data_IF_578966600850
#
_entry.id   IF_578966600850
#
_cell.length_a   1.000
_cell.length_b   1.000
_cell.length_c   1.000
_cell.angle_alpha   90.00
_cell.angle_beta   90.00
_cell.angle_gamma   90.00
#
_symmetry.space_group_name_H-M   'P 1'
#
loop_
_entity.id
_entity.type
_entity.pdbx_description
1 polymer ?
#
# COMPACT_ATOMS: atom_id res chain seq x y z
N UNK A 1 5.12 -7.24 8.56
CA UNK A 1 5.56 -8.51 7.98
C UNK A 1 6.11 -9.38 8.93
N UNK A 2 7.19 -8.85 9.12
CA UNK A 2 8.72 -9.99 9.77
C UNK A 2 8.18 -10.02 11.06
N UNK A 3 7.99 -8.90 11.66
CA UNK A 3 7.24 -9.02 13.26
C UNK A 3 6.13 -10.22 13.57
N UNK A 4 5.21 -9.65 12.70
CA UNK A 4 4.30 -10.89 12.18
C UNK A 4 4.73 -12.40 12.10
N UNK A 5 5.60 -12.83 11.72
CA UNK A 5 6.20 -13.97 11.35
C UNK A 5 6.90 -14.36 12.51
N UNK A 6 7.90 -13.68 12.84
CA UNK A 6 8.50 -13.80 14.38
C UNK A 6 7.38 -14.03 15.72
N UNK A 7 6.24 -13.76 15.61
CA UNK A 7 5.36 -13.92 17.03
C UNK A 7 4.80 -15.38 16.18
N UNK A 8 4.54 -15.73 15.10
CA UNK A 8 3.95 -17.08 15.03
C UNK A 8 4.78 -17.90 14.84
N UNK A 9 5.90 -17.85 14.69
CA UNK A 9 7.02 -18.26 14.41
C UNK A 9 7.47 -18.87 16.31
N UNK A 10 7.51 -18.32 17.03
CA UNK A 10 7.37 -18.17 18.45
C UNK A 10 6.17 -18.67 19.15
N UNK A 11 4.83 -18.88 18.60
CA UNK A 11 3.59 -19.25 18.67
C UNK A 11 4.07 -20.95 18.87
N UNK A 12 3.89 -21.60 17.53
CA UNK A 12 4.10 -22.55 16.80
C UNK A 12 5.29 -23.32 17.99
N UNK A 13 6.75 -22.91 18.10
CA UNK A 13 7.34 -23.53 18.45
C UNK A 13 7.18 -23.64 20.12
N UNK A 14 6.21 -22.78 20.86
CA UNK A 14 5.51 -23.17 22.02
C UNK A 14 4.54 -24.24 21.83
N UNK A 15 4.01 -24.34 21.02
CA UNK A 15 2.63 -25.31 20.62
C UNK A 15 3.03 -26.47 20.34
N UNK A 16 4.56 -26.58 19.99
CA UNK A 16 5.01 -28.05 19.67
C UNK A 16 5.86 -28.32 20.97
N UNK A 17 6.40 -27.36 22.06
CA UNK A 17 7.15 -28.24 23.25
C UNK A 17 8.68 -27.83 22.58
N UNK A 18 8.71 -26.92 22.30
CA UNK A 18 10.31 -26.59 21.27
C UNK A 18 10.91 -25.35 22.13
N UNK A 19 9.56 -24.68 22.80
CA UNK A 19 10.15 -23.48 23.43
C UNK A 19 10.49 -23.51 24.65
N UNK A 20 11.19 -23.16 25.59
CA UNK A 20 11.83 -23.18 27.11
C UNK A 20 11.28 -21.46 27.16
N UNK A 21 11.79 -21.29 28.75
CA UNK A 21 11.44 -19.77 29.05
C UNK A 21 12.32 -18.70 28.89
N UNK A 22 13.31 -19.16 28.49
CA UNK A 22 14.66 -18.04 28.04
C UNK A 22 14.32 -17.62 25.99
N UNK A 23 13.84 -18.91 25.51
CA UNK A 23 13.48 -18.23 24.22
C UNK A 23 11.98 -17.76 24.68
N UNK A 24 11.19 -17.77 24.93
CA UNK A 24 9.72 -17.43 24.85
C UNK A 24 10.04 -15.94 25.76
N UNK A 25 10.85 -15.48 26.74
CA UNK A 25 11.14 -14.49 26.87
C UNK A 25 11.81 -13.70 25.63
N UNK A 26 12.54 -13.92 25.19
CA UNK A 26 13.76 -13.40 23.61
C UNK A 26 12.87 -12.97 22.66
N UNK A 27 11.65 -13.86 22.26
CA UNK A 27 10.65 -13.56 21.51
C UNK A 27 9.19 -12.28 22.06
N UNK A 28 9.18 -12.56 23.32
CA UNK A 28 8.25 -11.38 23.46
C UNK A 28 9.46 -9.95 23.43
N UNK A 29 10.43 -10.31 23.97
CA UNK A 29 11.32 -9.16 23.93
C UNK A 29 11.19 -8.30 22.50
N UNK A 30 11.67 -9.55 21.71
CA UNK A 30 11.74 -9.62 19.81
C UNK A 30 10.59 -8.53 19.81
N UNK A 31 9.30 -9.10 20.24
CA UNK A 31 8.25 -8.46 19.90
C UNK A 31 7.75 -6.79 20.08
N UNK A 32 7.50 -7.18 21.40
CA UNK A 32 7.76 -5.76 22.25
C UNK A 32 8.79 -4.63 21.59
N UNK A 33 10.08 -4.67 21.57
CA UNK A 33 10.81 -4.26 20.98
C UNK A 33 10.42 -3.29 19.24
N UNK A 34 10.07 -4.53 18.24
CA UNK A 34 9.64 -3.63 17.23
C UNK A 34 7.98 -3.22 17.21
N UNK A 35 7.18 -3.09 18.26
CA UNK A 35 6.16 -1.94 18.67
C UNK A 35 6.65 -0.98 19.34
N UNK A 36 7.55 -0.59 19.66
CA UNK A 36 8.05 0.18 20.27
C UNK A 36 9.04 1.24 19.38
N UNK A 37 9.77 0.62 18.23
CA UNK A 37 10.09 1.19 17.32
C UNK A 37 9.25 1.55 15.92
N UNK A 38 8.45 1.10 16.14
CA UNK A 38 7.16 1.34 15.33
C UNK A 38 6.38 2.45 15.73
N UNK A 39 6.03 2.63 17.68
CA UNK A 39 5.20 3.56 17.76
C UNK A 39 5.84 4.91 18.67
N UNK A 40 7.11 4.71 18.78
CA UNK A 40 8.27 4.82 19.60
C UNK A 40 8.76 6.32 18.24
N UNK A 41 8.74 6.04 16.89
CA UNK A 41 9.64 6.28 16.14
C UNK A 41 9.17 6.75 14.77
N UNK A 42 9.73 7.51 13.57
CA UNK A 42 8.92 7.17 12.37
C UNK A 42 9.27 6.50 11.46
N UNK A 43 10.01 5.23 12.26
CA UNK A 43 10.13 3.94 11.01
C UNK A 43 9.45 2.63 10.31
N UNK A 44 8.08 3.37 10.60
CA UNK A 44 6.63 2.57 9.81
C UNK A 44 6.29 3.55 9.23
N UNK A 45 6.76 4.87 8.93
CA UNK A 45 5.77 5.80 8.16
C UNK A 45 6.46 5.95 6.53
N UNK A 46 5.75 5.94 5.82
CA UNK A 46 5.75 6.70 4.84
C UNK A 46 5.60 5.17 3.56
N UNK A 47 5.92 5.35 2.53
CA UNK A 47 5.65 4.24 1.40
C UNK A 47 6.42 3.40 1.07
N UNK A 48 6.48 1.63 1.98
CA UNK A 48 7.19 1.13 2.20
C UNK A 48 7.28 -0.05 0.81
N UNK A 49 6.13 -0.07 -0.33
CA UNK A 49 5.68 -0.85 -1.37
C UNK A 49 5.28 0.09 -2.42
N UNK A 50 5.29 -0.12 -3.50
CA UNK A 50 4.44 0.65 -4.61
C UNK A 50 2.94 1.24 -4.47
N UNK A 51 2.36 -0.11 -3.88
CA UNK A 51 0.73 0.27 -3.61
C UNK A 51 0.72 1.17 -2.52
N UNK A 52 1.60 1.63 -1.76
CA UNK A 52 1.58 2.43 -0.52
C UNK A 52 1.92 3.64 -1.27
N UNK A 53 3.01 3.60 -1.74
CA UNK A 53 3.05 4.95 -2.45
C UNK A 53 2.10 5.72 -3.28
N UNK A 54 1.26 4.69 -3.87
CA UNK A 54 -0.03 5.10 -4.88
C UNK A 54 -0.69 5.70 -4.07
N UNK A 55 -0.73 5.49 -2.99
CA UNK A 55 -2.09 6.04 -1.61
C UNK A 55 -1.41 7.31 -1.21
N UNK A 56 0.10 7.50 -1.07
CA UNK A 56 0.74 8.75 -0.57
C UNK A 56 0.70 9.31 -1.53
N UNK A 57 0.97 8.87 -2.86
CA UNK A 57 0.96 10.14 -3.49
C UNK A 57 -0.61 10.47 -4.08
N UNK A 58 -1.79 10.05 -3.84
CA UNK A 58 -2.62 10.34 -3.74
C UNK A 58 -3.29 11.46 -2.91
N UNK A 59 -2.60 11.27 -1.55
CA UNK A 59 -3.13 12.11 -0.42
C UNK A 59 -2.26 13.59 -0.67
N UNK A 60 -0.79 13.15 -1.31
CA UNK A 60 -0.23 14.41 -1.71
C UNK A 60 -0.60 15.46 -2.85
N UNK A 61 -1.41 14.60 -4.13
CA UNK A 61 -2.70 15.30 -5.07
C UNK A 61 -3.38 15.89 -4.62
N UNK A 62 -4.21 15.21 -3.98
CA UNK A 62 -5.61 15.37 -3.71
C UNK A 62 -5.82 16.09 -2.31
N UNK A 63 -5.24 15.73 -0.86
CA UNK A 63 -5.72 16.01 0.04
C UNK A 63 -5.78 14.37 0.82
N UNK A 64 -7.23 15.23 1.51
CA UNK A 64 -7.61 14.19 2.43
C UNK A 64 -8.72 13.53 1.07
N UNK A 65 -8.47 11.77 1.64
CA UNK A 65 -8.75 10.99 0.53
C UNK A 65 -10.82 10.94 1.23
N UNK A 66 -10.50 10.88 2.44
CA UNK A 66 -12.06 11.16 2.67
C UNK A 66 -13.08 11.45 1.84
N UNK A 67 -14.12 10.62 1.71
CA UNK A 67 -15.10 11.35 0.20
C UNK A 67 -15.06 11.15 -1.19
N UNK A 68 -13.38 10.54 -1.20
CA UNK A 68 -13.36 10.67 -2.85
C UNK A 68 -14.12 9.42 -3.17
N UNK A 69 -13.64 8.92 -4.97
CA UNK A 69 -14.24 7.71 -5.23
C UNK A 69 -12.94 7.47 -5.73
N UNK A 70 -12.67 5.96 -5.95
CA UNK A 70 -11.40 5.24 -5.91
C UNK A 70 -12.24 4.40 -7.20
N UNK A 71 -10.98 4.06 -8.04
CA UNK A 71 -10.97 2.72 -9.05
C UNK A 71 -9.56 2.21 -9.06
N UNK A 72 -9.82 0.89 -9.36
CA UNK A 72 -8.40 -0.07 -9.40
C UNK A 72 -9.05 -0.47 -10.98
N UNK A 73 -8.00 -0.58 -11.83
CA UNK A 73 -8.26 -1.46 -13.06
C UNK A 73 -7.09 -2.40 -12.70
N UNK A 74 -7.65 -3.63 -13.18
CA UNK A 74 -6.60 -4.93 -12.98
C UNK A 74 -6.32 -5.12 -11.58
N UNK A 75 -6.78 -6.55 -11.98
CA UNK A 75 -6.98 -6.99 -10.27
C UNK A 75 -5.61 -8.68 -10.19
N UNK A 76 -4.62 -8.05 -11.15
CA UNK A 76 -3.51 -8.88 -10.56
C UNK A 76 -3.00 -8.65 -9.29
N UNK A 77 -2.11 -9.66 -8.86
CA UNK A 77 -1.22 -9.13 -7.17
C UNK A 77 -0.72 -7.70 -6.73
N UNK A 78 -0.01 -6.90 -8.17
CA UNK A 78 -0.37 -5.55 -7.33
C UNK A 78 -1.56 -4.32 -6.82
N UNK A 79 -2.67 -5.20 -8.45
CA UNK A 79 -3.77 -4.07 -7.96
C UNK A 79 -4.59 -5.00 -6.56
N UNK A 80 -4.29 -5.60 -6.64
CA UNK A 80 -5.17 -6.60 -5.21
C UNK A 80 -4.37 -5.66 -4.14
N UNK A 81 -3.44 -5.70 -4.21
CA UNK A 81 -2.64 -4.49 -2.92
C UNK A 81 -3.04 -3.09 -2.61
N UNK A 82 -3.10 -2.89 -4.16
CA UNK A 82 -3.26 -1.19 -4.26
C UNK A 82 -4.65 -1.04 -4.07
N UNK A 83 -5.92 -1.91 -4.27
CA UNK A 83 -7.39 -2.11 -3.82
C UNK A 83 -7.23 -2.36 -2.66
N UNK A 84 -6.74 -3.00 -1.45
CA UNK A 84 -6.76 -3.07 -0.36
C UNK A 84 -5.82 -1.80 0.38
N UNK A 85 -4.98 -1.18 0.07
CA UNK A 85 -4.65 -0.19 0.67
C UNK A 85 -5.36 0.93 0.34
N UNK A 86 -5.99 1.32 -0.89
CA UNK A 86 -6.90 2.59 -0.94
C UNK A 86 -7.96 2.08 -0.43
N UNK A 87 -8.87 0.98 -0.07
CA UNK A 87 -10.23 0.66 0.69
C UNK A 87 -9.89 0.70 2.58
N UNK A 88 -8.53 0.73 2.99
CA UNK A 88 -8.30 1.14 4.44
C UNK A 88 -7.60 2.77 4.52
N UNK A 89 -8.10 3.32 3.44
CA UNK A 89 -7.79 5.10 3.66
C UNK A 89 -9.08 5.89 3.64
N UNK A 90 -10.09 5.32 3.71
CA UNK A 90 -11.52 6.27 3.95
C UNK A 90 -12.30 6.89 2.99
N UNK A 91 -11.86 6.42 1.63
CA UNK A 91 -12.46 6.62 0.61
C UNK A 91 -13.89 6.35 0.97
N UNK A 92 -15.09 7.66 -0.14
CA UNK A 92 -16.60 7.32 0.17
C UNK A 92 -16.88 5.62 -1.11
N UNK A 93 -16.36 5.53 -1.50
CA UNK A 93 -16.20 4.01 -2.85
C UNK A 93 -15.19 3.90 -3.68
N UNK A 94 -15.08 2.53 -3.60
CA UNK A 94 -14.39 1.79 -3.91
C UNK A 94 -14.56 1.08 -5.46
N UNK A 95 -14.57 1.47 -6.86
CA UNK A 95 -15.00 0.39 -7.69
C UNK A 95 -13.86 -0.36 -8.53
N UNK A 96 -13.75 -1.44 -8.93
CA UNK A 96 -12.88 -2.84 -9.35
C UNK A 96 -13.31 -3.16 -10.85
N UNK A 97 -12.82 -3.01 -11.51
CA UNK A 97 -12.40 -2.89 -12.85
C UNK A 97 -11.45 -4.47 -13.25
N UNK A 98 -11.99 -5.47 -13.86
CA UNK A 98 -10.99 -6.12 -14.65
C UNK A 98 -11.69 -7.09 -16.02
N UNK A 99 -10.70 -7.74 -16.50
CA UNK A 99 -11.26 -8.02 -17.51
C UNK A 99 -11.81 -9.77 -17.15
N UNK A 100 -11.46 -10.25 -16.33
CA UNK A 100 -12.56 -11.29 -15.50
C UNK A 100 -13.49 -10.60 -15.00
N UNK A 101 -14.93 -10.59 -14.81
CA UNK A 101 -15.87 -10.17 -13.82
C UNK A 101 -15.64 -10.83 -12.67
N UNK A 102 -15.45 -11.76 -12.38
CA UNK A 102 -15.39 -12.58 -11.05
C UNK A 102 -15.06 -12.44 -10.43
N UNK A 103 -13.29 -12.04 -10.73
CA UNK A 103 -12.41 -11.82 -9.92
C UNK A 103 -12.59 -10.41 -9.51
N UNK A 104 -13.25 -9.21 -10.33
CA UNK A 104 -13.68 -7.87 -9.65
C UNK A 104 -14.71 -8.24 -8.70
N UNK A 105 -15.60 -8.83 -8.71
CA UNK A 105 -16.77 -9.17 -7.90
C UNK A 105 -16.31 -10.31 -6.90
N UNK A 106 -15.57 -11.03 -6.81
CA UNK A 106 -14.88 -11.97 -5.48
C UNK A 106 -14.11 -10.68 -4.35
N UNK A 107 -12.93 -10.19 -5.13
CA UNK A 107 -12.49 -8.65 -4.41
C UNK A 107 -13.74 -7.80 -4.32
N UNK A 108 -14.25 -7.51 -4.72
CA UNK A 108 -15.13 -6.66 -4.40
C UNK A 108 -16.37 -6.87 -3.24
N UNK A 109 -16.76 -8.31 -2.79
CA UNK A 109 -17.67 -8.74 -1.58
C UNK A 109 -16.25 -8.60 -0.71
N UNK A 110 -14.91 -8.78 -0.58
CA UNK A 110 -13.82 -8.62 0.48
C UNK A 110 -13.73 -7.51 1.22
N UNK A 111 -13.69 -6.32 0.07
CA UNK A 111 -13.08 -4.89 0.68
C UNK A 111 -14.45 -4.06 0.62
N UNK A 112 -15.98 -4.22 0.69
CA UNK A 112 -17.28 -3.82 0.69
C UNK A 112 -16.74 -2.51 -0.73
N UNK A 113 -16.15 -2.86 -1.86
CA UNK A 113 -16.32 -2.29 -2.65
C UNK A 113 -17.57 -2.48 -4.13
N UNK A 114 -17.68 -2.00 -5.18
CA UNK A 114 -18.26 -2.21 -5.98
C UNK A 114 -17.35 -3.06 -7.22
N UNK A 115 -17.79 -4.15 -7.63
CA UNK A 115 -17.55 -4.44 -9.69
C UNK A 115 -17.74 -3.57 -10.56
N UNK A 116 -16.85 -3.36 -11.50
CA UNK A 116 -17.45 -2.53 -12.52
C UNK A 116 -16.83 -3.32 -14.01
N UNK A 117 -17.75 -3.52 -15.18
CA UNK A 117 -17.74 -4.05 -16.02
C UNK A 117 -16.64 -3.41 -16.96
N UNK A 118 -16.00 -4.11 -17.67
CA UNK A 118 -14.89 -3.59 -18.69
C UNK A 118 -15.38 -2.66 -19.29
N UNK A 119 -16.55 -3.01 -20.21
CA UNK A 119 -16.89 -1.95 -20.92
C UNK A 119 -17.73 -0.49 -20.46
N UNK A 120 -17.89 -0.61 -19.22
CA UNK A 120 -18.25 0.66 -18.36
C UNK A 120 -17.01 1.11 -18.15
N UNK A 121 -15.46 0.90 -17.91
CA UNK A 121 -14.50 1.73 -18.00
C UNK A 121 -14.74 3.10 -18.13
N UNK A 122 -15.05 3.46 -18.98
CA UNK A 122 -15.54 5.29 -19.54
C UNK A 122 -16.31 5.96 -18.45
N UNK A 123 -17.57 5.04 -17.86
CA UNK A 123 -18.08 5.71 -17.47
C UNK A 123 -17.60 6.18 -15.85
N UNK A 124 -16.89 4.58 -15.50
CA UNK A 124 -16.53 4.93 -14.09
C UNK A 124 -15.09 6.05 -13.71
N UNK A 125 -14.37 6.09 -15.12
CA UNK A 125 -13.16 6.94 -14.64
C UNK A 125 -13.96 8.27 -14.85
N UNK A 126 -15.17 9.00 -15.55
CA UNK A 126 -15.94 10.04 -15.75
C UNK A 126 -16.13 10.52 -14.64
N UNK A 127 -16.55 9.42 -13.49
CA UNK A 127 -17.34 9.65 -12.20
C UNK A 127 -16.05 9.81 -10.50
N UNK A 128 -15.07 8.95 -10.77
CA UNK A 128 -14.20 8.53 -9.69
C UNK A 128 -13.30 9.96 -9.63
N UNK A 129 -12.52 10.10 -8.60
CA UNK A 129 -11.40 10.88 -8.40
C UNK A 129 -10.24 10.39 -8.65
N UNK A 130 -9.81 9.30 -8.39
CA UNK A 130 -8.69 8.75 -8.44
C UNK A 130 -8.67 7.34 -8.96
N UNK A 131 -8.21 6.82 -10.00
CA UNK A 131 -7.67 5.56 -10.45
C UNK A 131 -6.57 5.30 -10.42
N UNK A 132 -6.34 3.61 -10.19
CA UNK A 132 -5.15 3.28 -10.59
C UNK A 132 -5.12 1.91 -11.60
N UNK A 133 -3.87 2.27 -12.41
CA UNK A 133 -4.01 0.82 -13.49
C UNK A 133 -2.72 0.29 -13.23
N UNK A 134 -2.87 -1.01 -13.28
CA UNK A 134 -2.41 -2.15 -12.91
C UNK A 134 -2.76 -3.93 -13.94
N UNK A 135 -2.78 -3.34 -15.38
CA UNK A 135 -3.27 -4.40 -16.23
C UNK A 135 -1.70 -5.16 -16.36
N UNK A 136 -1.81 -6.73 -17.50
CA UNK A 136 -1.03 -7.14 -18.35
C UNK A 136 -1.18 -6.74 -19.42
N UNK A 137 -1.86 -5.87 -19.79
CA UNK A 137 -2.03 -5.78 -20.85
C UNK A 137 -0.74 -4.93 -21.77
N UNK A 138 -0.20 -6.04 -23.24
CA UNK A 138 0.85 -5.57 -24.23
C UNK A 138 0.69 -4.25 -24.76
N UNK A 139 -0.28 -3.45 -24.64
CA UNK A 139 -0.45 -1.59 -25.20
C UNK A 139 -1.39 -1.46 -24.21
N UNK A 140 -1.34 0.24 -24.71
CA UNK A 140 -2.38 1.16 -23.49
C UNK A 140 -3.53 0.81 -23.73
N UNK A 141 -4.09 0.81 -22.40
CA UNK A 141 -5.54 0.33 -22.63
C UNK A 141 -6.57 2.11 -22.25
N UNK A 142 -5.57 2.95 -22.20
CA UNK A 142 -5.96 4.27 -21.93
C UNK A 142 -4.95 4.96 -23.39
N UNK A 143 -5.54 5.46 -24.19
CA UNK A 143 -5.34 6.30 -25.20
C UNK A 143 -5.51 7.83 -24.92
N UNK A 144 -4.67 8.94 -25.43
CA UNK A 144 -4.69 10.44 -25.14
C UNK A 144 -6.11 10.92 -25.41
N UNK A 145 -6.66 10.53 -26.74
CA UNK A 145 -8.25 10.42 -27.23
C UNK A 145 -9.23 10.22 -26.44
N UNK A 146 -8.84 9.24 -25.98
CA UNK A 146 -9.86 8.29 -24.82
C UNK A 146 -10.16 9.16 -23.92
N UNK A 147 -8.72 9.51 -23.38
CA UNK A 147 -8.56 10.18 -22.01
C UNK A 147 -9.26 11.75 -22.15
N UNK A 148 -9.17 12.00 -23.70
CA UNK A 148 -10.20 13.54 -23.58
C UNK A 148 -11.54 13.38 -23.60
N UNK A 149 -12.21 12.30 -24.07
CA UNK A 149 -13.30 12.29 -24.36
C UNK A 149 -14.03 12.21 -23.03
N UNK A 150 -13.38 11.83 -21.78
CA UNK A 150 -13.19 10.98 -20.46
C UNK A 150 -13.37 12.32 -19.86
N UNK A 151 -12.56 13.19 -20.01
CA UNK A 151 -12.03 14.56 -19.32
C UNK A 151 -12.92 15.38 -19.37
N UNK A 152 -13.33 15.31 -20.60
CA UNK A 152 -14.79 16.44 -21.04
C UNK A 152 -16.34 15.97 -20.47
N UNK A 153 -16.11 15.17 -19.99
CA UNK A 153 -17.42 13.99 -19.59
C UNK A 153 -17.74 14.64 -18.05
N UNK A 154 -16.69 15.05 -17.70
CA UNK A 154 -16.81 15.36 -15.87
C UNK A 154 -16.44 17.07 -15.61
N UNK A 155 -16.85 17.77 -16.51
CA UNK A 155 -17.45 19.21 -16.00
C UNK A 155 -16.15 19.63 -15.44
N UNK A 156 -14.96 19.53 -15.94
CA UNK A 156 -13.73 20.51 -15.14
C UNK A 156 -13.27 19.44 -13.79
N UNK A 157 -13.78 18.57 -13.37
CA UNK A 157 -13.59 18.15 -12.02
C UNK A 157 -12.21 17.18 -12.40
N UNK A 158 -10.73 17.14 -11.91
CA UNK A 158 -9.56 16.62 -12.11
C UNK A 158 -9.92 15.12 -12.14
N UNK A 159 -9.04 14.65 -12.39
CA UNK A 159 -8.79 13.34 -12.51
C UNK A 159 -7.40 12.89 -11.88
N UNK A 160 -6.94 11.89 -10.96
CA UNK A 160 -5.91 11.82 -10.75
C UNK A 160 -5.56 10.25 -11.19
N UNK A 161 -4.79 9.56 -12.23
CA UNK A 161 -4.39 8.55 -12.50
C UNK A 161 -2.95 8.05 -11.79
N UNK A 162 -2.67 6.76 -11.59
CA UNK A 162 -1.19 6.02 -11.19
C UNK A 162 -1.37 4.69 -12.30
N UNK A 163 -0.17 4.74 -13.04
CA UNK A 163 -0.23 3.65 -14.02
C UNK A 163 1.18 3.13 -13.23
N UNK A 164 0.79 1.95 -12.96
CA UNK A 164 1.75 1.00 -12.03
C UNK A 164 1.76 -0.59 -13.07
N UNK A 165 1.61 -0.29 -13.93
CA UNK A 165 1.79 -1.88 -15.11
C UNK A 165 3.06 -1.84 -15.66
N UNK A 166 3.33 -2.41 -16.12
CA UNK A 166 4.51 -2.82 -17.35
C UNK A 166 4.43 -4.04 -17.90
N UNK A 167 3.92 -3.80 -19.19
CA UNK A 167 4.03 -2.49 -19.72
C UNK A 167 2.90 -1.24 -19.61
N UNK A 168 3.55 0.01 -19.56
CA UNK A 168 2.47 1.17 -19.37
C UNK A 168 1.00 0.76 -19.86
N UNK A 169 0.22 0.98 -19.18
CA UNK A 169 -1.34 0.90 -19.88
C UNK A 169 -1.69 2.23 -19.90
N UNK A 170 -1.00 3.44 -19.93
CA UNK A 170 -1.79 4.70 -20.03
C UNK A 170 -0.53 5.28 -21.17
N UNK A 171 -1.18 6.06 -22.35
CA UNK A 171 -0.23 6.14 -23.72
C UNK A 171 0.43 7.80 -22.48
N UNK A 172 2.10 7.96 -23.08
CA UNK A 172 2.72 8.74 -22.30
C UNK A 172 2.38 10.27 -22.07
N UNK A 173 2.03 10.27 -23.30
CA UNK A 173 1.73 11.66 -23.98
C UNK A 173 0.45 12.42 -23.54
N UNK A 174 -0.63 11.14 -23.01
CA UNK A 174 -2.09 11.92 -21.94
C UNK A 174 -1.57 12.69 -20.81
N UNK A 175 -0.12 12.97 -20.02
CA UNK A 175 -0.02 14.07 -19.60
C UNK A 175 -0.59 15.32 -19.79
N UNK A 176 -0.07 15.52 -21.00
CA UNK A 176 -1.02 17.01 -21.40
C UNK A 176 -2.37 16.94 -21.57
N UNK A 177 -3.15 16.21 -21.42
CA UNK A 177 -4.23 16.44 -21.11
C UNK A 177 -4.93 17.31 -20.26
N UNK A 178 -5.65 18.44 -20.64
CA UNK A 178 -5.92 19.14 -19.34
C UNK A 178 -7.42 18.23 -18.21
N UNK A 179 -6.55 18.90 -16.90
CA UNK A 179 -7.43 18.08 -15.76
C UNK A 179 -7.23 16.77 -15.18
N UNK A 180 -6.12 16.00 -16.18
CA UNK A 180 -5.77 14.78 -15.58
C UNK A 180 -4.02 14.84 -15.35
N UNK A 181 -3.81 14.42 -13.37
CA UNK A 181 -3.16 13.98 -13.60
C UNK A 181 -2.51 12.87 -13.25
N UNK A 182 -1.73 12.71 -14.60
CA UNK A 182 -1.08 11.15 -14.60
C UNK A 182 0.49 10.94 -14.14
N UNK A 183 0.22 9.48 -13.03
CA UNK A 183 1.50 9.61 -12.38
C UNK A 183 2.29 8.07 -13.31
N UNK A 184 3.64 7.67 -12.88
CA UNK A 184 3.93 6.26 -13.86
C UNK A 184 4.62 5.77 -12.10
N UNK A 185 4.92 4.26 -12.48
CA UNK A 185 5.81 3.68 -11.70
C UNK A 185 7.16 4.53 -11.32
N UNK A 186 7.84 5.19 -12.09
CA UNK A 186 8.70 5.70 -12.06
C UNK A 186 8.84 6.70 -11.05
N UNK A 187 7.56 8.11 -11.19
CA UNK A 187 7.55 8.51 -10.20
C UNK A 187 7.17 7.65 -8.65
N UNK A 188 6.56 6.60 -8.83
CA UNK A 188 6.32 6.03 -7.29
C UNK A 188 7.69 5.46 -6.87
N UNK A 189 8.72 5.78 -7.62
CA UNK A 189 9.57 5.07 -7.43
C UNK A 189 10.88 5.72 -6.39
N UNK A 190 10.67 7.41 -7.11
CA UNK A 190 11.60 8.45 -6.52
C UNK A 190 10.51 8.80 -5.33
N UNK A 191 9.24 8.57 -4.74
CA UNK A 191 8.56 8.75 -3.48
C UNK A 191 9.28 7.70 -2.85
N UNK A 192 9.13 6.44 -2.95
CA UNK A 192 9.42 5.28 -2.24
C UNK A 192 11.75 5.71 -1.85
N UNK A 193 11.79 6.12 -2.52
CA UNK A 193 13.21 6.28 -2.53
C UNK A 193 13.33 7.65 -1.10
N UNK A 194 12.86 8.51 -1.15
CA UNK A 194 12.43 9.41 -0.54
C UNK A 194 12.24 8.82 0.98
N UNK A 195 10.99 8.41 1.21
CA UNK A 195 10.63 7.69 2.05
C UNK A 195 11.82 6.39 2.85
N UNK A 196 12.74 5.82 2.10
CA UNK A 196 13.69 5.05 2.42
C UNK A 196 14.51 6.00 3.34
N UNK A 197 15.23 7.09 2.13
CA UNK A 197 16.51 7.80 2.96
C UNK A 197 15.47 8.75 4.36
N UNK A 198 14.31 8.93 4.75
CA UNK A 198 13.86 9.52 6.12
C UNK A 198 13.89 8.18 6.96
N UNK A 199 13.25 6.89 6.41
CA UNK A 199 13.48 6.03 7.68
C UNK A 199 15.21 5.75 8.07
N UNK A 200 15.95 5.68 6.97
CA UNK A 200 17.34 5.50 7.26
C UNK A 200 18.07 6.18 8.64
N UNK A 201 17.44 7.80 8.69
CA UNK A 201 17.82 8.96 9.31
C UNK A 201 17.34 8.58 10.90
N UNK A 202 16.11 7.28 10.58
CA UNK A 202 15.26 6.97 12.18
C UNK A 202 16.44 5.70 12.54
N UNK A 203 16.99 5.15 12.00
CA UNK A 203 17.54 4.13 12.19
C UNK A 203 18.06 3.94 13.51
N UNK A 204 19.06 5.24 13.70
CA UNK A 204 19.76 5.46 15.54
C UNK A 204 18.77 5.57 16.44
N UNK A 205 17.60 6.01 16.37
CA UNK A 205 16.56 6.00 17.42
C UNK A 205 16.03 4.53 17.70
N UNK A 206 16.10 3.71 17.02
CA UNK A 206 15.58 2.44 16.51
C UNK A 206 16.77 1.74 17.27
N UNK A 207 17.94 1.72 16.90
CA UNK A 207 19.05 1.15 17.56
C UNK A 207 19.08 1.64 18.89
N UNK A 208 18.77 2.67 19.63
CA UNK A 208 18.73 3.20 21.01
C UNK A 208 17.77 2.07 21.58
N UNK A 209 16.73 1.68 20.85
CA UNK A 209 15.47 0.96 21.57
C UNK A 209 15.90 -0.51 21.78
N UNK A 210 16.64 -1.03 20.44
CA UNK A 210 17.38 -2.10 20.63
C UNK A 210 17.76 -2.44 21.72
N UNK A 211 18.95 -1.55 21.93
CA UNK A 211 19.86 -1.60 22.93
C UNK A 211 18.90 -1.48 24.73
N UNK A 212 17.97 -0.86 24.63
CA UNK A 212 17.80 -1.23 25.60
C UNK A 212 16.72 -2.30 26.24
N UNK A 213 16.33 -2.48 25.27
CA UNK A 213 15.14 -3.76 25.64
C UNK A 213 16.66 -5.52 25.43
N UNK A 214 17.52 -5.26 24.75
CA UNK A 214 18.68 -6.13 25.46
C UNK A 214 19.11 -6.15 26.39
N UNK A 215 19.44 -4.56 26.94
CA UNK A 215 19.93 -4.58 28.66
C UNK A 215 19.16 -5.01 29.79
N UNK A 216 17.62 -5.08 29.32
CA UNK A 216 16.57 -5.32 30.50
C UNK A 216 16.98 -6.85 29.65
N UNK A 217 16.82 -7.37 29.06
CA UNK A 217 17.04 -8.79 28.97
C UNK A 217 18.25 -9.66 29.48
N UNK A 218 19.25 -9.24 29.22
CA UNK A 218 20.33 -9.41 30.12
C UNK A 218 20.64 -9.40 31.19
N UNK A 219 19.65 -8.52 32.44
CA UNK A 219 19.70 -8.43 33.50
C UNK A 219 18.50 -9.28 33.88
N UNK A 220 17.64 -9.98 32.99
CA UNK A 220 16.29 -10.42 33.48
C UNK A 220 17.11 -11.96 33.65
N UNK A 221 18.26 -12.50 32.26
CA UNK A 221 18.68 -13.70 32.09
C UNK A 221 19.91 -13.86 33.23
N UNK A 222 20.62 -12.77 33.67
CA UNK A 222 21.59 -12.74 35.07
C UNK A 222 20.94 -12.99 36.53
N UNK A 223 19.59 -12.29 36.42
CA UNK A 223 18.79 -12.20 37.49
C UNK A 223 18.37 -13.96 37.97
N UNK A 224 18.21 -14.53 36.67
CA UNK A 224 17.29 -15.71 36.90
C UNK A 224 18.88 -17.14 37.06
N UNK A 225 19.74 -16.61 36.49
CA UNK A 225 20.66 -17.62 36.94
C UNK A 225 21.73 -17.46 38.12
N UNK A 226 20.98 -16.63 38.71
CA UNK A 226 21.21 -16.26 40.60
C UNK A 226 20.45 -16.77 41.57
N UNK A 227 19.24 -17.49 40.69
CA UNK A 227 17.75 -17.56 41.37
C UNK A 227 17.58 -19.47 41.27
#
# INVERSE_FOLDING_TARGET
QILGQVRDAASQAREAGYSGPILERLFNYAVVTGKRARHETPISRGAGSVSQAAVELARDTLGDLTGRQGLVIGLGEMGKLVARNLAAHGLAGLSLCNRSPETAAQLARQLNASGVAWEALDDALATVDIGVSATSARQPILTRPRLESILDRRAGRPLLLIDIAVPRDIEPDSRHVPGLHLYDLDQLHVIRAKTFASRARTIPQVEVIIEDEVRAFAEWQRWRSSA
#
